data_IF_678953534412
#
_entry.id   IF_678953534412
#
_cell.length_a   1.000
_cell.length_b   1.000
_cell.length_c   1.000
_cell.angle_alpha   90.00
_cell.angle_beta   90.00
_cell.angle_gamma   90.00
#
_symmetry.space_group_name_H-M   'P 1'
#
loop_
_entity.id
_entity.type
_entity.pdbx_description
1 polymer ?
#
# COMPACT_ATOMS: atom_id res chain seq x y z
N UNK A 1 24.36 0.86 -17.13
CA UNK A 1 23.74 0.19 -16.24
C UNK A 1 23.21 1.32 -14.95
N UNK A 2 22.00 1.89 -15.45
CA UNK A 2 21.57 3.35 -14.37
C UNK A 2 20.69 2.82 -12.92
N UNK A 3 20.76 4.58 -12.64
CA UNK A 3 19.29 4.07 -11.01
C UNK A 3 18.29 3.81 -11.55
N UNK A 4 17.48 3.05 -11.57
CA UNK A 4 16.16 2.99 -11.76
C UNK A 4 14.89 2.78 -10.87
N UNK A 5 14.76 4.07 -10.73
CA UNK A 5 13.59 4.15 -9.28
C UNK A 5 12.26 4.58 -8.97
N UNK A 6 11.34 4.44 -8.49
CA UNK A 6 10.50 4.67 -8.15
C UNK A 6 10.07 5.64 -6.19
N UNK A 7 9.57 6.93 -6.34
CA UNK A 7 9.04 7.43 -5.27
C UNK A 7 8.04 7.76 -5.00
N UNK A 8 7.44 6.83 -3.84
CA UNK A 8 6.49 6.28 -3.43
C UNK A 8 6.36 7.50 -1.83
N UNK A 9 4.71 6.83 -1.78
CA UNK A 9 4.90 8.13 -0.64
C UNK A 9 3.10 8.62 -0.38
N UNK A 10 2.61 9.47 0.95
CA UNK A 10 0.99 10.13 1.04
C UNK A 10 1.41 11.78 -0.07
N UNK A 11 0.63 11.89 -0.06
CA UNK A 11 0.40 13.54 -0.55
C UNK A 11 0.85 14.43 0.09
N UNK A 12 1.52 15.20 -0.11
CA UNK A 12 2.21 16.57 0.75
C UNK A 12 3.88 15.48 1.18
N UNK A 13 3.85 14.77 1.07
CA UNK A 13 5.16 14.20 1.37
C UNK A 13 6.55 14.64 0.44
N UNK A 14 6.86 15.44 -0.25
CA UNK A 14 7.60 15.91 -1.12
C UNK A 14 8.43 15.60 -2.00
N UNK A 15 7.36 14.17 -2.63
CA UNK A 15 8.41 13.36 -3.55
C UNK A 15 8.85 14.08 -4.49
N UNK A 16 8.04 15.00 -5.28
CA UNK A 16 8.18 15.95 -6.49
C UNK A 16 9.70 16.69 -6.55
N UNK A 17 9.61 17.43 -4.78
CA UNK A 17 10.70 18.28 -4.99
C UNK A 17 12.36 17.46 -4.64
N UNK A 18 12.14 16.01 -4.08
CA UNK A 18 12.86 15.14 -3.57
C UNK A 18 13.00 14.38 -5.53
N UNK A 19 12.58 13.81 -6.35
CA UNK A 19 12.94 14.13 -7.54
C UNK A 19 13.76 14.73 -8.17
N UNK A 20 13.50 16.14 -8.51
CA UNK A 20 13.81 17.19 -9.17
C UNK A 20 15.06 17.55 -8.54
N UNK A 21 15.65 17.45 -7.64
CA UNK A 21 17.13 17.02 -6.66
C UNK A 21 17.81 16.09 -6.84
N UNK A 22 17.07 15.14 -6.34
CA UNK A 22 18.17 14.01 -6.85
C UNK A 22 18.47 13.42 -8.50
N UNK A 23 17.47 14.01 -9.12
CA UNK A 23 17.57 13.78 -10.58
C UNK A 23 18.50 15.03 -10.94
N UNK A 24 18.98 16.28 -10.60
CA UNK A 24 19.95 17.41 -10.64
C UNK A 24 21.14 16.72 -10.53
N UNK A 25 21.15 15.98 -9.11
CA UNK A 25 22.37 15.66 -8.26
C UNK A 25 23.06 14.53 -9.49
N UNK A 26 22.44 13.58 -9.41
CA UNK A 26 22.70 12.17 -10.04
C UNK A 26 22.45 12.27 -11.71
N UNK A 27 22.09 13.38 -11.90
CA UNK A 27 21.73 13.07 -14.00
C UNK A 27 21.14 12.09 -14.53
N UNK A 28 19.56 11.97 -13.56
CA UNK A 28 19.09 11.15 -13.68
C UNK A 28 17.60 11.79 -14.39
N UNK A 29 17.15 10.87 -15.36
CA UNK A 29 15.57 11.73 -16.06
C UNK A 29 14.68 11.65 -15.40
N UNK A 30 14.01 12.38 -14.69
CA UNK A 30 13.00 12.70 -13.81
C UNK A 30 11.69 12.61 -14.57
N UNK A 31 10.74 11.26 -14.15
CA UNK A 31 9.65 10.92 -14.90
C UNK A 31 7.98 11.32 -14.17
N UNK A 32 7.95 12.51 -14.56
CA UNK A 32 6.10 12.86 -13.81
C UNK A 32 5.32 12.39 -14.80
N UNK A 33 4.09 11.40 -14.04
CA UNK A 33 2.85 11.36 -15.00
C UNK A 33 2.30 12.59 -15.65
N UNK A 34 2.30 13.51 -14.57
CA UNK A 34 1.33 14.68 -14.88
C UNK A 34 2.32 15.84 -15.99
N UNK A 35 3.54 15.76 -15.72
CA UNK A 35 4.85 16.58 -17.00
C UNK A 35 4.78 15.62 -17.97
N UNK A 36 4.14 14.48 -18.04
CA UNK A 36 4.60 13.59 -19.42
C UNK A 36 3.40 14.08 -20.40
N UNK A 37 1.77 14.06 -19.40
CA UNK A 37 0.96 13.87 -20.16
C UNK A 37 0.56 15.07 -20.80
N UNK A 38 1.14 16.64 -19.73
CA UNK A 38 1.29 18.12 -20.60
C UNK A 38 2.02 17.71 -21.57
N UNK A 39 3.40 17.50 -21.58
CA UNK A 39 3.99 16.90 -23.19
C UNK A 39 3.09 16.77 -23.77
N UNK A 40 2.78 14.97 -23.99
CA UNK A 40 2.16 14.67 -24.78
C UNK A 40 0.87 15.40 -25.64
N UNK A 41 0.28 15.82 -24.77
CA UNK A 41 -0.96 17.44 -24.97
C UNK A 41 -0.52 18.51 -25.91
N UNK A 42 0.16 18.62 -25.78
CA UNK A 42 1.49 20.38 -26.07
C UNK A 42 1.70 19.76 -27.43
N UNK A 43 2.39 18.62 -27.81
CA UNK A 43 2.78 18.02 -29.07
C UNK A 43 1.78 16.98 -29.86
N UNK A 44 0.73 17.06 -29.04
CA UNK A 44 -0.71 16.83 -29.91
C UNK A 44 -0.53 14.94 -30.56
N UNK A 45 0.66 14.57 -29.71
CA UNK A 45 0.76 12.50 -30.07
C UNK A 45 -0.36 11.86 -29.54
N UNK A 46 -0.59 10.74 -29.54
CA UNK A 46 -1.99 9.74 -29.73
C UNK A 46 -2.21 9.67 -28.12
N UNK A 47 -1.31 9.51 -27.23
CA UNK A 47 -1.63 9.67 -26.06
C UNK A 47 -1.82 11.24 -25.35
N UNK A 48 -1.36 11.89 -25.57
CA UNK A 48 -1.73 13.27 -25.43
C UNK A 48 -3.27 13.86 -26.47
N UNK A 49 -4.02 12.95 -27.19
CA UNK A 49 -5.24 13.34 -28.20
C UNK A 49 -5.81 12.75 -26.81
N UNK A 50 -5.41 11.56 -26.51
CA UNK A 50 -6.74 10.66 -25.85
C UNK A 50 -6.75 11.41 -24.39
N UNK A 51 -5.67 11.97 -23.54
CA UNK A 51 -5.84 12.61 -22.51
C UNK A 51 -6.16 13.84 -22.55
N UNK A 52 -6.06 14.49 -23.79
CA UNK A 52 -7.03 16.16 -23.71
C UNK A 52 -8.65 15.95 -23.71
N UNK A 53 -8.70 14.71 -24.53
CA UNK A 53 -10.34 13.91 -24.62
C UNK A 53 -10.69 14.01 -22.78
N UNK A 54 -10.38 13.22 -22.24
CA UNK A 54 -10.37 13.15 -21.36
C UNK A 54 -10.43 14.09 -19.87
N UNK A 55 -9.65 15.19 -19.86
CA UNK A 55 -9.81 16.03 -19.19
C UNK A 55 -10.60 17.10 -19.74
N UNK A 56 -10.98 17.59 -21.23
CA UNK A 56 -12.12 18.18 -21.48
C UNK A 56 -13.44 17.65 -21.06
N UNK A 57 -13.92 16.15 -20.46
CA UNK A 57 -14.78 15.42 -20.38
C UNK A 57 -15.02 15.49 -19.10
N UNK A 58 -13.55 16.07 -17.78
CA UNK A 58 -13.20 16.07 -16.69
C UNK A 58 -13.36 14.56 -16.24
N UNK A 59 -12.49 13.36 -16.76
CA UNK A 59 -12.40 11.91 -16.63
C UNK A 59 -10.81 11.83 -16.18
N UNK A 60 -10.62 10.63 -15.80
CA UNK A 60 -9.63 10.64 -15.58
C UNK A 60 -8.57 9.61 -16.70
N UNK A 61 -7.76 10.08 -17.14
CA UNK A 61 -6.74 9.30 -18.15
C UNK A 61 -6.90 7.68 -17.84
N UNK A 62 -7.16 6.87 -18.68
CA UNK A 62 -7.48 5.07 -18.39
C UNK A 62 -5.77 4.61 -18.13
N UNK A 63 -5.62 4.14 -17.17
CA UNK A 63 -4.35 3.06 -17.02
C UNK A 63 -3.28 2.95 -17.89
N UNK A 64 -4.13 2.67 -18.63
CA UNK A 64 -3.67 1.71 -19.69
C UNK A 64 -2.89 2.92 -20.95
N UNK A 65 -3.65 3.87 -21.30
CA UNK A 65 -2.74 5.02 -21.84
C UNK A 65 -1.31 5.66 -20.82
N UNK A 66 -1.50 5.53 -20.03
CA UNK A 66 -0.56 6.46 -18.74
C UNK A 66 0.27 5.07 -18.58
N UNK A 67 0.25 3.78 -18.86
CA UNK A 67 1.09 2.86 -18.52
C UNK A 67 2.30 2.80 -19.96
N UNK A 68 1.62 2.47 -20.90
CA UNK A 68 1.99 2.47 -22.16
C UNK A 68 3.14 3.53 -22.92
N UNK A 69 2.38 5.21 -22.30
CA UNK A 69 2.92 6.33 -22.20
C UNK A 69 4.39 6.46 -21.70
N UNK A 70 4.45 5.67 -20.06
CA UNK A 70 5.61 5.62 -19.09
C UNK A 70 6.64 4.56 -20.03
N UNK A 71 6.19 3.16 -20.40
CA UNK A 71 6.94 2.56 -20.79
C UNK A 71 7.92 2.83 -22.47
N UNK A 72 6.78 4.03 -23.04
CA UNK A 72 7.82 4.11 -23.99
C UNK A 72 8.79 5.42 -24.50
N UNK A 73 7.92 5.77 -22.78
CA UNK A 73 9.48 7.17 -22.92
C UNK A 73 10.34 6.31 -22.12
N UNK A 74 10.47 4.86 -21.43
CA UNK A 74 11.89 4.48 -20.85
C UNK A 74 12.51 3.92 -21.52
N UNK A 75 11.59 3.03 -22.43
CA UNK A 75 12.34 2.45 -23.87
C UNK A 75 12.99 3.33 -24.83
N UNK A 76 12.86 4.99 -24.60
CA UNK A 76 13.76 5.85 -25.48
C UNK A 76 14.86 6.28 -24.73
N UNK A 77 14.76 5.76 -23.17
CA UNK A 77 16.08 6.29 -22.59
C UNK A 77 17.25 5.09 -22.35
N UNK A 78 16.81 4.02 -22.81
CA UNK A 78 17.96 2.96 -22.58
C UNK A 78 19.52 3.23 -23.20
N UNK A 79 19.23 4.18 -23.60
CA UNK A 79 20.78 4.69 -23.87
C UNK A 79 21.27 5.75 -23.05
N UNK A 80 20.36 6.37 -21.61
CA UNK A 80 21.18 7.12 -20.77
C UNK A 80 21.79 6.44 -19.76
N UNK A 81 22.99 6.61 -19.19
CA UNK A 81 24.28 6.02 -18.48
C UNK A 81 23.77 6.22 -17.00
N UNK A 82 22.84 7.76 -16.83
CA UNK A 82 22.04 8.08 -15.27
C UNK A 82 21.20 6.66 -14.94
N UNK A 83 20.05 6.68 -15.58
CA UNK A 83 19.18 6.60 -15.53
C UNK A 83 17.87 6.92 -15.11
N UNK A 84 16.93 6.55 -14.39
CA UNK A 84 15.53 7.74 -14.38
C UNK A 84 14.63 7.10 -12.84
N UNK A 85 13.89 8.40 -12.40
CA UNK A 85 13.31 8.00 -11.44
C UNK A 85 11.75 8.15 -11.90
N UNK A 86 10.78 7.44 -11.73
CA UNK A 86 9.50 7.47 -11.72
C UNK A 86 8.67 8.46 -10.46
N UNK A 87 8.07 9.24 -10.70
CA UNK A 87 7.48 10.11 -9.82
C UNK A 87 5.82 9.92 -9.51
N UNK A 88 5.54 9.21 -8.33
CA UNK A 88 4.15 9.47 -7.67
C UNK A 88 3.52 8.58 -8.68
N UNK A 89 3.72 7.70 -9.27
CA UNK A 89 3.73 6.18 -10.10
C UNK A 89 4.11 5.32 -10.20
N UNK A 90 3.85 3.99 -9.74
CA UNK A 90 2.06 3.74 -9.45
C UNK A 90 1.64 3.81 -8.37
N UNK A 91 0.15 4.14 -8.26
CA UNK A 91 -0.77 4.13 -6.95
C UNK A 91 -1.57 3.32 -6.79
N UNK A 92 -1.46 1.80 -7.46
CA UNK A 92 -2.45 0.74 -7.43
C UNK A 92 -1.09 0.20 -7.49
N UNK A 93 -1.86 -1.11 -6.94
CA UNK A 93 -1.46 -2.63 -7.31
C UNK A 93 -1.45 -3.26 -8.95
N UNK A 94 -2.45 -3.30 -9.56
CA UNK A 94 -2.36 -3.68 -10.67
C UNK A 94 -1.54 -2.15 -12.07
N UNK A 95 -1.92 -1.15 -11.30
CA UNK A 95 -1.00 -0.12 -11.91
C UNK A 95 0.94 -0.67 -12.32
N UNK A 96 1.32 -1.04 -10.58
CA UNK A 96 2.80 -1.72 -10.65
C UNK A 96 2.36 -3.27 -11.65
N UNK A 97 1.80 -3.84 -11.16
CA UNK A 97 1.90 -5.38 -12.25
C UNK A 97 2.07 -5.13 -13.56
N UNK A 98 1.14 -3.92 -14.16
CA UNK A 98 1.79 -4.02 -15.67
C UNK A 98 2.38 -3.06 -16.17
N UNK A 99 3.11 -2.29 -14.97
CA UNK A 99 4.48 -1.73 -15.32
C UNK A 99 5.54 -2.65 -15.59
N UNK A 100 5.41 -3.68 -14.87
CA UNK A 100 5.99 -4.99 -14.27
C UNK A 100 6.33 -6.07 -16.24
N UNK A 101 5.34 -5.82 -16.26
CA UNK A 101 4.81 -6.73 -17.56
C UNK A 101 5.10 -5.93 -19.14
N UNK A 102 5.46 -4.76 -18.47
CA UNK A 102 6.12 -3.84 -19.78
C UNK A 102 7.42 -4.01 -19.22
N UNK A 103 8.27 -4.63 -18.56
CA UNK A 103 9.25 -3.98 -18.85
C UNK A 103 10.16 -3.09 -17.55
N UNK A 104 9.15 -2.35 -16.93
CA UNK A 104 9.59 -1.39 -16.41
C UNK A 104 9.14 -1.92 -14.88
N UNK A 105 10.50 -1.86 -14.39
CA UNK A 105 10.99 -2.41 -12.70
C UNK A 105 12.08 -1.79 -12.75
N UNK A 106 11.50 -1.44 -10.97
CA UNK A 106 12.64 -0.47 -10.09
C UNK A 106 13.96 -1.73 -9.77
N UNK A 107 15.00 -0.94 -9.52
CA UNK A 107 15.97 -1.53 -8.49
C UNK A 107 15.96 -0.92 -7.66
N UNK A 108 15.77 0.10 -6.74
CA UNK A 108 15.36 1.33 -5.86
C UNK A 108 13.80 1.51 -5.57
N UNK A 109 13.35 1.17 -4.78
CA UNK A 109 12.09 2.51 -4.33
C UNK A 109 11.92 2.97 -2.74
N UNK A 110 12.05 4.16 -3.54
CA UNK A 110 12.17 5.06 -2.18
C UNK A 110 10.39 5.16 -1.44
N UNK A 111 10.42 5.23 -0.36
CA UNK A 111 9.03 5.67 0.38
C UNK A 111 9.11 6.28 1.11
N UNK A 112 8.34 7.20 1.01
CA UNK A 112 8.17 8.83 1.67
C UNK A 112 7.44 8.64 3.00
N UNK A 113 7.91 8.71 4.19
CA UNK A 113 6.74 8.71 5.48
C UNK A 113 6.65 9.73 6.05
N UNK A 114 5.42 10.31 5.89
CA UNK A 114 4.67 11.37 6.53
C UNK A 114 3.61 11.10 7.34
N UNK A 115 3.78 11.71 8.28
CA UNK A 115 2.56 11.39 9.75
C UNK A 115 1.53 12.07 9.10
N UNK A 116 -0.03 11.69 9.34
CA UNK A 116 -1.23 12.11 8.56
C UNK A 116 -1.19 13.58 8.98
N UNK A 117 -0.86 13.72 10.15
CA UNK A 117 -1.01 15.60 10.59
C UNK A 117 -0.32 16.34 9.96
N UNK A 118 0.55 16.17 9.48
CA UNK A 118 1.73 17.16 8.67
C UNK A 118 1.18 17.42 7.13
N UNK A 119 0.49 16.70 6.40
CA UNK A 119 -0.41 16.38 5.36
C UNK A 119 -0.89 17.56 4.92
N UNK A 120 -2.10 18.16 5.92
CA UNK A 120 -2.83 19.38 5.52
C UNK A 120 -1.95 20.24 6.03
N UNK A 121 -1.29 20.68 6.20
CA UNK A 121 -0.59 21.66 6.75
C UNK A 121 0.54 21.58 5.48
N UNK A 122 1.18 20.91 5.16
CA UNK A 122 1.98 20.80 3.82
C UNK A 122 0.96 21.06 2.73
N UNK A 123 0.19 20.43 2.05
CA UNK A 123 -0.72 20.66 0.81
C UNK A 123 -0.97 22.17 1.09
N UNK A 124 -1.86 22.74 1.68
CA UNK A 124 -2.16 23.93 2.02
C UNK A 124 -1.08 25.03 2.00
N UNK A 125 -0.27 25.31 2.31
CA UNK A 125 1.20 25.86 2.16
C UNK A 125 1.65 26.15 0.41
N UNK A 126 1.37 24.45 -0.08
CA UNK A 126 2.07 24.06 -1.34
C UNK A 126 2.52 25.06 -2.60
N UNK A 127 3.14 25.66 -3.14
CA UNK A 127 2.76 26.42 -4.47
C UNK A 127 3.77 26.35 -5.47
N UNK A 128 3.38 26.25 -7.04
CA UNK A 128 3.90 25.96 -8.12
C UNK A 128 4.18 27.11 -9.03
N UNK A 129 4.89 27.29 -9.57
CA UNK A 129 5.54 28.23 -10.60
C UNK A 129 4.95 27.17 -11.95
N UNK A 130 3.95 27.68 -12.57
CA UNK A 130 3.46 27.04 -14.02
C UNK A 130 4.59 27.38 -15.03
N UNK A 131 5.87 28.06 -15.09
CA UNK A 131 6.84 28.09 -15.64
C UNK A 131 7.59 27.13 -16.02
N UNK A 132 8.66 27.23 -14.83
CA UNK A 132 9.67 25.84 -14.78
C UNK A 132 9.05 24.45 -14.02
N UNK A 133 7.80 24.64 -13.07
CA UNK A 133 7.09 23.53 -12.97
C UNK A 133 7.65 23.28 -11.14
N UNK A 134 8.38 23.91 -10.87
CA UNK A 134 9.01 24.28 -9.70
C UNK A 134 8.06 24.16 -8.34
N UNK A 135 8.21 23.84 -7.48
CA UNK A 135 7.29 23.74 -6.14
C UNK A 135 8.01 24.86 -4.82
N UNK A 136 7.19 25.22 -4.22
CA UNK A 136 7.34 26.28 -3.13
C UNK A 136 6.36 26.16 -2.08
N UNK A 137 6.83 26.99 -1.03
CA UNK A 137 5.67 26.91 0.38
C UNK A 137 5.24 28.32 0.89
N UNK A 138 4.48 28.40 1.56
CA UNK A 138 4.52 29.68 1.48
C UNK A 138 4.89 30.59 2.79
N UNK A 139 5.11 29.46 3.93
CA UNK A 139 5.66 28.95 4.91
C UNK A 139 7.25 28.97 5.23
N UNK A 140 7.89 28.17 4.65
CA UNK A 140 9.17 27.44 4.41
C UNK A 140 10.01 27.93 3.05
N UNK A 141 9.49 28.06 2.41
CA UNK A 141 10.46 27.96 0.70
C UNK A 141 9.97 28.85 -0.25
N UNK A 142 9.62 29.92 0.17
CA UNK A 142 9.06 31.54 -1.18
C UNK A 142 10.02 31.85 -1.76
N UNK A 143 10.53 31.69 -3.16
CA UNK A 143 11.70 32.32 -3.78
C UNK A 143 11.91 33.94 -3.46
N UNK A 144 13.27 34.24 -3.40
CA UNK A 144 13.30 36.16 -3.22
C UNK A 144 12.77 36.49 -4.43
N UNK A 145 13.20 36.04 -5.70
CA UNK A 145 12.64 36.56 -6.59
C UNK A 145 11.23 36.78 -6.99
N UNK A 146 11.22 38.25 -6.84
CA UNK A 146 9.56 38.70 -6.99
C UNK A 146 8.70 38.33 -7.84
N UNK A 147 9.43 38.31 -9.12
CA UNK A 147 8.16 37.87 -10.36
C UNK A 147 8.01 35.96 -10.24
N UNK A 148 9.08 35.18 -9.87
CA UNK A 148 8.67 34.19 -9.78
C UNK A 148 7.64 33.68 -8.38
N UNK A 149 7.71 35.16 -7.27
CA UNK A 149 6.97 35.04 -6.64
C UNK A 149 5.31 35.08 -6.71
N UNK A 150 5.06 36.38 -7.48
CA UNK A 150 4.55 36.69 -8.27
C UNK A 150 3.12 36.07 -9.00
N UNK A 151 3.77 35.20 -10.00
CA UNK A 151 3.31 34.23 -10.87
C UNK A 151 3.17 33.08 -9.90
N UNK A 152 2.98 32.30 -8.45
CA UNK A 152 3.15 31.03 -8.06
C UNK A 152 1.41 30.95 -8.41
N UNK A 153 0.80 29.78 -8.37
CA UNK A 153 -0.26 29.40 -7.83
C UNK A 153 -0.44 28.37 -6.98
N UNK A 154 -2.20 28.48 -6.73
CA UNK A 154 -2.76 27.15 -5.90
C UNK A 154 -2.54 25.79 -7.01
N UNK A 155 -2.25 24.33 -6.74
CA UNK A 155 -2.78 23.29 -7.53
C UNK A 155 -4.09 23.45 -7.04
N UNK A 156 -5.02 22.80 -7.48
CA UNK A 156 -6.25 23.16 -7.80
C UNK A 156 -6.68 21.62 -6.47
N UNK A 157 -6.17 20.83 -6.52
CA UNK A 157 -6.25 19.37 -5.96
C UNK A 157 -5.60 19.77 -4.14
N UNK A 158 -5.02 21.15 -3.82
CA UNK A 158 -4.50 21.17 -2.56
C UNK A 158 -5.55 21.70 -2.08
N UNK A 159 -6.79 22.08 -1.89
CA UNK A 159 -7.89 22.39 -0.77
C UNK A 159 -8.13 21.63 -0.21
N UNK A 160 -8.74 22.20 1.09
CA UNK A 160 -9.08 21.38 2.60
C UNK A 160 -10.29 20.51 2.02
N UNK A 161 -10.94 20.70 0.48
CA UNK A 161 -12.35 20.02 0.56
C UNK A 161 -11.39 18.96 0.09
N UNK A 162 -10.48 19.00 -0.71
CA UNK A 162 -10.54 18.07 -2.00
C UNK A 162 -9.17 16.72 -1.26
N UNK A 163 -8.33 17.44 -0.16
CA UNK A 163 -7.21 16.72 0.64
C UNK A 163 -7.71 15.27 0.82
N UNK A 164 -8.73 15.20 2.13
CA UNK A 164 -9.31 14.33 2.37
C UNK A 164 -9.02 13.02 1.27
N UNK A 165 -9.92 13.40 0.29
CA UNK A 165 -10.11 12.04 -1.00
C UNK A 165 -8.54 11.36 -1.03
N UNK A 166 -7.83 12.50 -1.36
CA UNK A 166 -6.30 12.13 -1.46
C UNK A 166 -5.65 11.13 -0.22
N UNK A 167 -5.81 11.59 0.69
CA UNK A 167 -5.29 10.65 1.85
C UNK A 167 -5.78 9.36 1.51
N UNK A 168 -7.59 9.58 1.70
CA UNK A 168 -8.24 8.16 1.54
C UNK A 168 -7.58 7.52 0.23
N UNK A 169 -7.38 7.89 -0.63
CA UNK A 169 -6.99 6.95 -1.93
C UNK A 169 -5.45 6.47 -1.55
N UNK A 170 -4.77 7.58 -1.03
CA UNK A 170 -2.70 6.69 -0.65
C UNK A 170 -3.34 5.53 0.67
N UNK A 171 -4.54 5.60 1.21
CA UNK A 171 -4.58 4.83 2.62
C UNK A 171 -4.78 3.67 1.94
N UNK A 172 -6.06 3.62 1.24
CA UNK A 172 -6.73 2.96 0.24
C UNK A 172 -5.67 1.43 -0.57
N UNK A 173 -4.60 2.79 -1.58
CA UNK A 173 -3.83 1.52 -2.31
C UNK A 173 -2.49 1.87 -2.17
N UNK A 174 -1.96 2.84 -1.53
CA UNK A 174 -0.62 3.32 -1.62
C UNK A 174 -0.01 2.40 -1.00
N UNK A 175 -0.40 1.80 0.71
CA UNK A 175 0.64 0.85 1.41
C UNK A 175 0.47 -0.53 -0.08
N UNK A 176 0.01 -0.88 0.08
CA UNK A 176 -0.31 -2.02 -1.13
C UNK A 176 0.14 -2.07 -2.37
N UNK A 177 0.25 -0.94 -2.76
CA UNK A 177 1.70 -0.77 -3.61
C UNK A 177 2.71 -0.77 -3.13
N UNK A 178 2.87 0.00 -2.07
CA UNK A 178 4.09 -0.24 -1.77
C UNK A 178 4.79 -1.76 -1.57
N UNK A 179 4.25 -2.61 -0.80
CA UNK A 179 4.08 -4.02 -0.89
C UNK A 179 4.86 -4.62 -1.85
N UNK A 180 4.02 -4.30 -3.13
CA UNK A 180 4.89 -4.61 -4.38
C UNK A 180 6.15 -5.13 -4.44
N UNK A 181 6.97 -4.08 -3.87
CA UNK A 181 8.55 -3.22 -3.87
C UNK A 181 9.21 -3.92 -2.60
N UNK A 182 8.60 -5.04 -1.94
CA UNK A 182 9.19 -4.58 -0.26
C UNK A 182 11.06 -5.25 -0.67
N UNK A 183 11.10 -5.77 -1.90
CA UNK A 183 12.77 -6.68 -1.56
C UNK A 183 13.61 -5.62 -2.20
N UNK A 184 12.84 -4.20 -2.58
CA UNK A 184 13.72 -3.12 -3.00
C UNK A 184 13.45 -1.51 -2.21
N UNK A 185 12.48 -2.03 -1.16
CA UNK A 185 11.71 0.02 -0.53
C UNK A 185 12.82 -0.25 0.20
N UNK A 186 12.94 1.52 0.54
CA UNK A 186 13.63 1.41 1.27
C UNK A 186 12.83 2.99 2.40
N UNK A 187 11.86 3.14 3.22
CA UNK A 187 11.79 3.84 3.87
C UNK A 187 12.44 5.37 4.30
N UNK A 188 12.00 6.70 3.67
CA UNK A 188 12.80 7.70 4.12
C UNK A 188 11.98 8.79 5.25
N UNK A 189 11.81 9.19 6.12
CA UNK A 189 11.40 9.97 7.17
C UNK A 189 11.18 11.38 6.35
N UNK A 190 10.00 11.57 5.74
CA UNK A 190 9.48 13.09 4.78
C UNK A 190 9.26 14.31 5.75
N UNK A 191 9.55 13.78 7.19
CA UNK A 191 9.26 14.87 8.65
C UNK A 191 10.59 15.53 8.32
N UNK A 192 11.84 15.09 8.09
CA UNK A 192 13.38 15.54 8.35
C UNK A 192 13.39 16.52 7.51
N UNK A 193 14.23 17.41 7.40
CA UNK A 193 14.81 18.40 6.68
C UNK A 193 14.81 18.13 5.03
N UNK A 194 14.63 18.95 4.40
CA UNK A 194 15.16 18.78 2.88
C UNK A 194 16.26 18.24 2.81
N UNK A 195 17.58 18.49 3.34
CA UNK A 195 19.12 18.54 3.54
C UNK A 195 18.99 16.82 3.79
N UNK A 196 18.39 16.60 5.05
CA UNK A 196 18.44 15.39 5.03
C UNK A 196 17.84 14.19 4.21
N UNK A 197 16.48 14.04 3.64
CA UNK A 197 15.87 13.86 3.13
C UNK A 197 16.48 13.45 1.46
N UNK A 198 16.99 14.97 1.37
CA UNK A 198 18.02 14.48 0.00
C UNK A 198 19.07 13.87 0.37
N UNK A 199 19.68 13.80 1.32
CA UNK A 199 20.99 13.17 1.57
C UNK A 199 20.83 11.91 1.75
N UNK A 200 19.53 11.27 2.39
CA UNK A 200 19.43 9.65 2.61
C UNK A 200 18.93 9.04 1.16
N UNK A 201 18.36 9.73 0.31
CA UNK A 201 17.71 9.32 -1.06
C UNK A 201 19.16 9.05 -2.12
N UNK A 202 19.83 10.03 -1.78
CA UNK A 202 21.21 10.22 -2.98
C UNK A 202 22.07 9.26 -2.28
N UNK A 203 22.37 8.92 -1.10
CA UNK A 203 22.99 7.33 -0.68
C UNK A 203 22.23 6.49 -0.90
N UNK A 204 20.92 5.87 -0.53
CA UNK A 204 20.30 5.17 -0.78
C UNK A 204 20.26 4.62 -2.49
N UNK A 205 20.07 5.32 -3.43
CA UNK A 205 19.96 5.34 -4.58
C UNK A 205 21.77 5.30 -5.43
N UNK A 206 23.00 5.95 -4.84
CA UNK A 206 24.21 5.66 -5.09
C UNK A 206 24.36 4.48 -4.96
N UNK A 207 23.96 3.81 -3.78
CA UNK A 207 24.48 2.29 -3.17
C UNK A 207 24.20 1.23 -3.76
N UNK A 208 23.11 1.89 -5.10
CA UNK A 208 22.25 0.49 -5.51
C UNK A 208 22.38 1.04 -6.91
N UNK A 209 23.59 1.51 -7.72
CA UNK A 209 23.43 1.52 -8.70
C UNK A 209 24.45 0.32 -9.44
N UNK A 210 23.64 0.21 -10.74
CA UNK A 210 23.67 -1.14 -10.98
C UNK A 210 25.67 -1.30 -11.68
N UNK A 211 26.15 -2.42 -11.18
CA UNK A 211 27.30 -2.47 -11.88
C UNK A 211 27.20 -3.23 -13.25
N UNK A 212 27.94 -2.88 -14.37
CA UNK A 212 27.91 -3.85 -15.45
C UNK A 212 28.10 -4.94 -15.30
N UNK A 213 27.53 -6.00 -15.69
CA UNK A 213 27.75 -7.41 -15.88
C UNK A 213 29.12 -7.40 -16.80
N UNK A 214 30.50 -7.98 -15.86
CA UNK A 214 31.73 -8.37 -16.70
C UNK A 214 30.97 -9.40 -17.59
N UNK A 215 31.59 -9.28 -18.99
CA UNK A 215 31.89 -9.75 -19.74
C UNK A 215 32.72 -11.05 -19.73
N UNK A 216 32.44 -12.26 -19.22
CA UNK A 216 32.62 -13.47 -19.51
C UNK A 216 32.62 -13.53 -20.70
N UNK A 217 33.88 -13.64 -21.31
CA UNK A 217 33.98 -14.83 -22.22
C UNK A 217 34.55 -16.07 -21.55
N UNK A 218 33.84 -17.08 -21.81
CA UNK A 218 34.20 -18.06 -21.86
C UNK A 218 33.80 -19.19 -22.56
N UNK A 219 34.83 -19.68 -23.05
CA UNK A 219 33.91 -20.99 -24.57
C UNK A 219 33.78 -22.14 -23.89
N UNK A 220 33.19 -23.05 -24.58
CA UNK A 220 33.15 -24.58 -24.72
C UNK A 220 33.84 -25.36 -23.56
N UNK A 221 33.62 -26.38 -23.07
CA UNK A 221 33.44 -27.78 -23.71
C UNK A 221 32.91 -28.76 -22.41
N UNK A 222 31.94 -29.18 -23.05
CA UNK A 222 30.81 -30.14 -23.07
C UNK A 222 31.33 -31.47 -22.63
N UNK A 223 31.13 -32.50 -20.97
CA UNK A 223 31.47 -33.85 -20.93
C UNK A 223 30.08 -34.71 -20.84
N UNK A 224 29.04 -34.95 -21.04
CA UNK A 224 28.16 -36.14 -20.62
C UNK A 224 28.62 -37.57 -20.15
N UNK A 225 28.50 -37.78 -18.83
CA UNK A 225 28.78 -39.32 -18.75
C UNK A 225 27.29 -39.78 -17.50
N UNK A 226 26.69 -40.65 -18.13
CA UNK A 226 25.45 -41.29 -17.26
C UNK A 226 25.44 -42.08 -16.58
N UNK A 227 24.33 -42.77 -15.52
CA UNK A 227 23.96 -43.82 -14.96
C UNK A 227 25.06 -44.47 -13.35
N UNK A 228 24.25 -44.67 -12.38
CA UNK A 228 23.45 -45.90 -12.69
C UNK A 228 22.88 -45.60 -11.15
N UNK A 229 21.92 -46.46 -10.87
CA UNK A 229 20.85 -46.70 -9.39
C UNK A 229 21.48 -47.62 -8.66
N UNK A 230 21.47 -48.04 -7.05
CA UNK A 230 21.23 -49.32 -6.45
C UNK A 230 20.27 -49.16 -5.12
N UNK A 231 19.54 -49.57 -4.91
CA UNK A 231 18.81 -49.41 -3.56
C UNK A 231 19.39 -50.39 -2.58
N UNK A 232 19.24 -49.87 -1.33
CA UNK A 232 19.64 -50.90 -0.47
C UNK A 232 17.97 -50.30 0.90
N UNK A 233 17.58 -50.90 1.18
CA UNK A 233 16.28 -50.95 2.39
C UNK A 233 16.97 -51.26 3.46
N UNK A 234 16.89 -50.72 4.83
CA UNK A 234 16.76 -51.31 6.27
C UNK A 234 15.96 -50.77 6.90
N UNK A 235 15.21 -51.54 7.55
CA UNK A 235 13.85 -51.38 8.31
C UNK A 235 14.88 -51.01 9.87
N UNK A 236 14.20 -50.61 10.82
CA UNK A 236 13.05 -50.10 10.82
C UNK A 236 13.04 -49.05 12.88
N UNK A 237 12.33 -48.26 13.53
CA UNK A 237 11.61 -47.86 14.50
C UNK A 237 10.88 -46.43 14.64
N UNK A 238 9.74 -46.57 15.10
CA UNK A 238 9.18 -45.54 15.05
C UNK A 238 8.74 -44.30 16.31
N UNK A 239 9.04 -42.97 15.40
CA UNK A 239 8.66 -42.08 16.16
C UNK A 239 7.92 -40.62 15.59
N UNK A 240 6.94 -40.71 14.75
CA UNK A 240 6.79 -39.61 13.52
C UNK A 240 5.24 -39.92 13.48
N UNK A 241 4.00 -40.07 14.36
CA UNK A 241 3.13 -40.13 13.85
C UNK A 241 2.02 -38.97 15.09
N UNK A 242 2.33 -38.66 15.74
CA UNK A 242 1.90 -37.17 16.42
C UNK A 242 2.29 -36.17 15.77
N UNK A 243 3.37 -36.11 15.02
CA UNK A 243 2.87 -34.26 14.30
C UNK A 243 2.65 -33.94 13.21
N UNK A 244 2.12 -35.58 12.15
CA UNK A 244 1.13 -35.61 11.23
C UNK A 244 0.25 -35.29 11.53
N UNK A 245 -0.62 -35.69 12.06
CA UNK A 245 -2.05 -35.42 12.49
C UNK A 245 -2.03 -33.86 13.38
N UNK A 246 -1.51 -33.07 13.60
CA UNK A 246 -1.09 -31.81 14.40
C UNK A 246 -1.23 -30.83 12.87
N UNK A 247 -0.28 -30.94 12.29
CA UNK A 247 -0.15 -30.47 11.06
C UNK A 247 -1.17 -30.40 10.05
N UNK A 248 -2.43 -31.67 9.80
CA UNK A 248 -3.77 -31.89 9.18
C UNK A 248 -4.84 -30.90 9.99
N UNK A 249 -4.68 -31.08 11.06
CA UNK A 249 -5.73 -30.22 11.90
C UNK A 249 -5.84 -28.36 12.00
N UNK A 250 -4.36 -28.05 11.66
CA UNK A 250 -4.47 -26.22 11.62
C UNK A 250 -4.84 -25.80 10.43
N UNK A 251 -4.81 -26.42 9.59
CA UNK A 251 -5.01 -26.37 8.04
C UNK A 251 -6.50 -25.89 7.86
N UNK A 252 -7.52 -26.85 8.33
CA UNK A 252 -9.05 -26.66 7.97
C UNK A 252 -9.48 -25.89 8.77
N UNK A 253 -8.94 -25.15 10.20
CA UNK A 253 -9.31 -24.31 10.82
C UNK A 253 -9.37 -22.94 10.30
N UNK A 254 -8.48 -22.52 10.18
CA UNK A 254 -8.02 -21.50 8.92
C UNK A 254 -8.93 -21.16 8.41
N UNK A 255 -8.62 -22.16 7.04
CA UNK A 255 -9.67 -21.59 5.92
C UNK A 255 -11.40 -21.80 6.40
N UNK A 256 -11.21 -22.48 7.50
CA UNK A 256 -12.92 -22.30 7.84
C UNK A 256 -13.45 -21.06 8.20
N UNK A 257 -11.96 -20.43 9.55
CA UNK A 257 -12.54 -19.12 9.62
C UNK A 257 -12.43 -17.90 8.73
N UNK A 258 -11.59 -18.28 7.65
CA UNK A 258 -11.40 -16.97 6.59
C UNK A 258 -13.04 -17.43 5.91
N UNK A 259 -13.43 -18.44 5.64
CA UNK A 259 -14.33 -18.20 4.27
C UNK A 259 -15.68 -17.60 5.42
N UNK A 260 -15.81 -18.49 6.55
CA UNK A 260 -16.82 -17.50 7.51
C UNK A 260 -16.95 -16.08 7.87
N UNK A 261 -15.33 -16.19 7.48
CA UNK A 261 -15.40 -13.98 8.14
C UNK A 261 -15.96 -13.87 6.77
N UNK A 262 -15.74 -14.22 5.15
CA UNK A 262 -15.31 -13.87 4.25
C UNK A 262 -17.20 -13.81 3.85
N UNK A 263 -18.08 -14.95 4.12
CA UNK A 263 -19.60 -15.12 3.89
C UNK A 263 -20.10 -14.12 4.91
N UNK A 264 -19.67 -14.15 6.13
CA UNK A 264 -20.38 -13.47 6.76
C UNK A 264 -20.81 -14.58 7.84
N UNK A 265 -21.69 -14.22 8.96
CA UNK A 265 -22.40 -15.01 10.05
C UNK A 265 -22.95 -13.93 11.01
N UNK A 266 -24.11 -14.26 11.76
CA UNK A 266 -24.63 -13.88 12.61
C UNK A 266 -24.61 -13.61 14.24
N UNK A 267 -24.37 -12.53 14.62
CA UNK A 267 -23.44 -12.22 15.72
C UNK A 267 -24.68 -11.17 16.72
N UNK A 268 -24.75 -11.20 18.36
CA UNK A 268 -24.98 -9.94 18.81
C UNK A 268 -24.40 -9.25 18.97
N UNK A 269 -24.82 -7.72 18.64
CA UNK A 269 -24.05 -6.50 18.65
C UNK A 269 -24.08 -5.79 19.75
N UNK A 270 -23.14 -5.82 21.38
CA UNK A 270 -23.55 -4.90 22.12
C UNK A 270 -22.79 -3.24 21.72
N UNK A 271 -23.39 -2.60 22.35
CA UNK A 271 -23.03 -0.86 21.83
C UNK A 271 -23.12 -0.19 23.49
N UNK A 272 -22.17 1.25 23.31
CA UNK A 272 -22.35 1.74 24.54
C UNK A 272 -23.75 2.43 25.10
N UNK A 273 -24.49 2.21 24.17
CA UNK A 273 -25.63 2.74 24.48
C UNK A 273 -26.81 1.79 23.22
N UNK A 274 -28.30 1.86 24.52
CA UNK A 274 -29.08 0.78 23.40
C UNK A 274 -28.99 -0.62 24.27
N UNK A 275 -30.00 -1.32 23.53
CA UNK A 275 -30.02 -3.13 24.00
C UNK A 275 -29.15 -3.34 22.82
N UNK A 276 -28.53 -4.82 22.68
CA UNK A 276 -27.88 -5.72 22.22
C UNK A 276 -28.98 -5.92 20.89
N UNK A 277 -28.75 -6.14 19.76
CA UNK A 277 -29.22 -6.71 18.55
C UNK A 277 -28.31 -7.00 17.45
N UNK A 278 -28.89 -8.08 17.02
CA UNK A 278 -27.91 -9.08 16.25
C UNK A 278 -27.95 -7.71 14.55
N UNK A 279 -26.66 -8.68 13.95
CA UNK A 279 -25.76 -8.24 13.19
C UNK A 279 -25.25 -9.29 12.27
N UNK A 280 -24.84 -9.13 11.08
CA UNK A 280 -24.07 -10.10 10.16
C UNK A 280 -23.28 -9.20 10.10
N UNK A 281 -21.92 -9.83 10.90
CA UNK A 281 -20.55 -9.67 10.77
C UNK A 281 -19.55 -10.46 9.75
N UNK A 282 -19.15 -9.59 9.04
CA UNK A 282 -18.00 -10.17 7.92
C UNK A 282 -16.89 -9.54 7.75
N UNK A 283 -15.96 -9.78 7.10
CA UNK A 283 -14.62 -9.41 6.50
C UNK A 283 -14.48 -8.96 4.66
N UNK A 284 -14.16 -8.13 4.74
CA UNK A 284 -13.50 -8.09 2.77
C UNK A 284 -12.53 -9.56 2.36
N UNK A 285 -12.98 -9.25 1.78
CA UNK A 285 -12.01 -10.44 1.10
C UNK A 285 -10.00 -11.22 1.17
N UNK A 286 -9.61 -9.82 1.51
CA UNK A 286 -8.09 -9.57 1.94
C UNK A 286 -8.21 -9.30 3.48
N UNK A 287 -9.34 -10.15 4.05
CA UNK A 287 -9.66 -9.79 6.06
C UNK A 287 -8.72 -8.81 6.79
N UNK A 288 -8.36 -7.72 5.88
CA UNK A 288 -8.12 -6.03 6.34
C UNK A 288 -9.19 -5.57 7.46
N UNK A 289 -10.15 -5.69 7.44
CA UNK A 289 -11.52 -4.79 7.84
C UNK A 289 -12.54 -5.55 8.01
N UNK A 290 -12.83 -5.42 9.07
CA UNK A 290 -14.35 -6.50 9.77
C UNK A 290 -15.82 -5.42 9.86
N UNK A 291 -16.73 -5.32 8.90
CA UNK A 291 -18.00 -4.93 8.83
C UNK A 291 -19.00 -5.41 9.93
N UNK A 292 -20.15 -4.93 9.95
CA UNK A 292 -21.39 -5.74 10.34
C UNK A 292 -22.68 -4.66 9.79
N UNK A 293 -23.94 -5.46 9.65
CA UNK A 293 -25.04 -4.82 9.13
C UNK A 293 -26.14 -5.71 9.52
N UNK A 294 -26.74 -4.93 9.45
CA UNK A 294 -28.33 -5.19 9.46
C UNK A 294 -28.34 -6.96 9.24
N UNK A 295 -29.27 -7.63 9.61
CA UNK A 295 -29.32 -9.29 8.79
C UNK A 295 -30.78 -9.05 8.06
N UNK A 296 -30.77 -10.00 7.01
CA UNK A 296 -31.39 -10.73 6.04
C UNK A 296 -31.34 -9.21 4.89
N UNK A 297 -29.86 -8.55 4.68
CA UNK A 297 -29.58 -7.82 3.21
C UNK A 297 -29.26 -9.07 2.12
N UNK A 298 -30.02 -8.75 1.07
CA UNK A 298 -29.48 -9.90 -0.22
C UNK A 298 -28.11 -9.94 -0.56
N UNK A 299 -27.25 -8.57 0.10
CA UNK A 299 -26.37 -8.69 -0.18
C UNK A 299 -25.05 -7.83 1.19
N UNK A 300 -24.18 -8.37 1.11
CA UNK A 300 -23.07 -7.88 2.22
C UNK A 300 -22.91 -6.50 2.08
N UNK A 301 -22.88 -5.59 2.10
CA UNK A 301 -22.28 -4.19 2.33
C UNK A 301 -21.55 -3.40 3.20
N UNK A 302 -19.65 -3.27 2.52
CA UNK A 302 -18.90 -2.85 3.29
C UNK A 302 -19.33 -1.15 3.30
N UNK A 303 -19.42 -0.76 4.48
CA UNK A 303 -19.78 0.49 4.84
C UNK A 303 -18.64 1.13 5.90
N UNK A 304 -17.89 2.27 6.05
CA UNK A 304 -17.04 2.66 6.73
C UNK A 304 -17.18 2.91 8.17
N UNK A 305 -18.38 3.29 8.58
CA UNK A 305 -19.14 3.61 10.03
C UNK A 305 -19.26 2.59 10.25
N UNK A 306 -19.34 1.47 9.72
CA UNK A 306 -19.79 0.42 10.44
C UNK A 306 -18.90 -0.98 10.44
N UNK A 307 -17.65 -0.40 10.69
CA UNK A 307 -16.55 -1.32 10.35
C UNK A 307 -15.33 -0.90 11.16
N UNK A 308 -14.74 -2.08 11.51
CA UNK A 308 -13.05 -1.98 12.46
C UNK A 308 -12.17 -2.34 11.38
N UNK A 309 -10.93 -1.67 10.97
CA UNK A 309 -9.82 -2.22 10.70
C UNK A 309 -8.93 -3.20 11.70
N UNK A 310 -8.49 -4.20 11.33
CA UNK A 310 -8.07 -5.54 11.66
C UNK A 310 -6.26 -4.58 12.31
N UNK A 311 -5.91 -3.76 11.74
CA UNK A 311 -4.47 -3.32 11.68
C UNK A 311 -4.56 -2.34 12.78
N UNK A 312 -6.03 -1.82 12.93
CA UNK A 312 -6.44 -0.85 14.56
C UNK A 312 -6.39 -1.68 15.41
N UNK A 313 -6.85 -2.72 15.47
CA UNK A 313 -6.98 -3.62 17.03
C UNK A 313 -5.58 -3.65 17.20
N UNK A 314 -5.76 -3.24 18.45
CA UNK A 314 -4.59 -3.64 19.45
C UNK A 314 -4.49 -5.24 20.39
N UNK A 315 -5.67 -5.14 20.66
CA UNK A 315 -5.80 -6.83 21.41
C UNK A 315 -7.63 -7.30 20.76
N UNK A 316 -7.48 -8.82 20.84
CA UNK A 316 -8.81 -9.46 21.26
C UNK A 316 -8.94 -9.79 22.66
N UNK A 317 -9.63 -9.56 23.25
CA UNK A 317 -10.02 -10.05 24.66
C UNK A 317 -11.43 -11.05 24.55
N UNK A 318 -11.92 -11.91 25.08
CA UNK A 318 -12.63 -12.99 25.52
C UNK A 318 -13.32 -12.30 26.81
N UNK A 319 -14.62 -12.85 27.07
CA UNK A 319 -15.34 -12.31 28.48
C UNK A 319 -15.59 -10.84 28.72
N UNK A 320 -16.12 -10.91 29.73
CA UNK A 320 -16.27 -9.04 30.59
C UNK A 320 -15.33 -8.37 30.84
N UNK A 321 -14.85 -8.05 29.43
CA UNK A 321 -13.39 -6.96 29.84
C UNK A 321 -13.40 -5.42 29.71
N UNK A 322 -14.46 -5.16 28.81
CA UNK A 322 -14.86 -4.05 28.32
C UNK A 322 -15.97 -3.24 29.19
N UNK A 323 -15.74 -1.81 29.44
CA UNK A 323 -16.92 -1.13 29.74
C UNK A 323 -18.73 -1.28 29.29
N UNK A 324 -18.59 -1.99 27.87
CA UNK A 324 -19.78 -2.41 27.39
C UNK A 324 -20.58 -3.65 27.67
N UNK A 325 -19.46 -4.75 28.06
CA UNK A 325 -19.88 -5.84 28.58
C UNK A 325 -19.79 -5.60 30.00
N UNK A 326 -19.52 -4.62 30.78
CA UNK A 326 -19.21 -5.23 32.09
C UNK A 326 -21.04 -4.25 32.75
N UNK A 327 -21.43 -3.27 31.73
CA UNK A 327 -22.82 -3.16 31.78
C UNK A 327 -23.70 -3.63 31.01
N UNK A 328 -23.97 -4.11 30.23
CA UNK A 328 -24.64 -5.03 29.19
C UNK A 328 -24.34 -6.56 29.30
N UNK A 329 -23.16 -7.28 29.73
CA UNK A 329 -23.23 -8.80 29.68
C UNK A 329 -24.05 -9.72 30.83
N UNK A 330 -23.82 -10.70 30.49
CA UNK A 330 -24.40 -11.56 31.76
C UNK A 330 -23.49 -12.30 31.56
N UNK A 331 -23.27 -12.75 33.04
CA UNK A 331 -22.10 -13.48 33.75
C UNK A 331 -22.26 -15.10 33.38
N UNK A 332 -23.15 -15.65 32.97
CA UNK A 332 -24.04 -16.81 32.44
C UNK A 332 -23.26 -16.97 30.87
N UNK A 333 -22.59 -16.11 30.01
CA UNK A 333 -22.29 -16.42 28.84
C UNK A 333 -21.43 -15.58 28.75
N UNK A 334 -20.28 -15.45 29.63
CA UNK A 334 -18.89 -15.24 29.41
C UNK A 334 -17.94 -15.43 28.60
N UNK A 335 -18.50 -16.89 28.46
CA UNK A 335 -17.58 -17.99 27.22
C UNK A 335 -17.85 -17.21 25.65
N UNK A 336 -19.11 -16.72 25.40
CA UNK A 336 -19.54 -16.51 24.03
C UNK A 336 -19.10 -14.65 23.66
N UNK A 337 -18.71 -14.14 25.13
CA UNK A 337 -18.37 -12.85 24.91
C UNK A 337 -16.82 -12.49 24.26
N UNK A 338 -16.63 -11.84 23.11
CA UNK A 338 -15.71 -11.18 22.41
C UNK A 338 -15.82 -9.76 22.18
N UNK A 339 -14.44 -8.96 22.65
CA UNK A 339 -14.20 -7.83 22.54
C UNK A 339 -13.07 -7.52 21.11
N UNK A 340 -13.18 -6.01 20.32
CA UNK A 340 -12.44 -6.02 19.39
C UNK A 340 -11.58 -4.71 20.59
N UNK A 341 -10.83 -4.28 20.72
CA UNK A 341 -10.03 -3.34 20.90
C UNK A 341 -9.14 -2.35 20.50
N UNK A 342 -9.44 -1.43 19.80
CA UNK A 342 -8.86 -0.21 19.47
C UNK A 342 -8.88 1.23 20.08
N UNK A 343 -7.69 1.66 19.68
CA UNK A 343 -7.18 3.31 20.24
C UNK A 343 -8.43 3.76 20.57
N UNK A 344 -9.63 4.05 20.24
CA UNK A 344 -10.79 5.06 20.38
C UNK A 344 -12.09 4.55 20.58
N UNK A 345 -12.32 2.84 20.35
CA UNK A 345 -13.36 2.01 20.41
C UNK A 345 -13.00 1.13 20.55
N UNK A 346 -14.38 0.09 21.03
CA UNK A 346 -14.28 -1.44 20.85
C UNK A 346 -15.26 -1.92 19.75
N UNK A 347 -15.30 -3.35 19.55
CA UNK A 347 -15.96 -3.86 19.15
C UNK A 347 -16.65 -5.11 19.90
N UNK A 348 -17.69 -4.86 20.56
CA UNK A 348 -18.26 -6.25 21.82
C UNK A 348 -19.11 -6.69 20.96
N UNK A 349 -18.92 -8.12 21.02
CA UNK A 349 -20.04 -9.15 19.96
C UNK A 349 -20.22 -10.89 21.66
N UNK A 350 -21.70 -10.63 21.18
CA UNK A 350 -22.06 -12.39 21.63
C UNK A 350 -21.64 -12.95 20.46
N UNK A 351 -21.53 -13.93 20.27
CA UNK A 351 -21.65 -15.39 19.52
C UNK A 351 -22.58 -16.55 19.63
N UNK A 352 -22.46 -17.70 18.87
CA UNK A 352 -23.62 -18.29 19.09
C UNK A 352 -23.36 -19.71 19.95
N UNK A 353 -22.17 -19.66 19.83
CA UNK A 353 -21.47 -20.92 21.23
C UNK A 353 -19.78 -20.80 21.55
N UNK A 354 -19.25 -20.96 22.56
CA UNK A 354 -18.14 -21.27 23.09
C UNK A 354 -16.57 -21.59 21.44
N UNK A 355 -17.53 -22.10 21.16
CA UNK A 355 -16.55 -22.93 20.26
C UNK A 355 -16.12 -21.63 18.85
N UNK A 356 -17.37 -21.07 18.69
CA UNK A 356 -17.14 -20.09 17.75
C UNK A 356 -16.23 -18.83 18.25
N UNK A 357 -16.72 -18.58 19.61
CA UNK A 357 -15.69 -17.96 20.39
C UNK A 357 -14.51 -17.93 20.42
N UNK A 358 -14.11 -19.12 20.21
CA UNK A 358 -12.78 -19.59 20.64
C UNK A 358 -11.98 -19.51 19.17
N UNK A 359 -12.82 -19.87 17.89
CA UNK A 359 -12.81 -19.91 16.85
C UNK A 359 -12.37 -18.43 16.10
N UNK A 360 -12.84 -17.54 16.44
CA UNK A 360 -12.82 -16.57 16.19
C UNK A 360 -11.57 -15.24 17.39
N UNK A 361 -11.21 -16.25 18.29
CA UNK A 361 -10.57 -15.32 19.22
C UNK A 361 -9.28 -15.89 18.91
N UNK A 362 -9.17 -16.88 18.01
CA UNK A 362 -7.53 -17.91 17.75
C UNK A 362 -7.34 -17.05 16.78
N UNK A 363 -8.80 -16.88 15.38
CA UNK A 363 -8.51 -16.64 13.79
C UNK A 363 -7.71 -14.92 14.19
N UNK A 364 -8.50 -14.13 15.00
CA UNK A 364 -8.15 -12.99 15.03
C UNK A 364 -6.89 -12.16 15.35
N UNK A 365 -6.44 -12.96 16.67
CA UNK A 365 -5.21 -13.16 17.06
C UNK A 365 -4.23 -13.34 16.00
N UNK A 366 -3.87 -14.25 15.05
CA UNK A 366 -3.56 -14.85 14.18
C UNK A 366 -3.17 -14.01 13.11
N UNK A 367 -4.20 -13.32 12.81
CA UNK A 367 -4.34 -12.12 11.65
C UNK A 367 -3.29 -10.69 12.53
N UNK A 368 -3.76 -10.66 14.03
CA UNK A 368 -3.02 -9.28 14.71
C UNK A 368 -1.40 -9.56 14.40
N UNK A 369 -0.95 -10.70 14.40
CA UNK A 369 0.54 -11.28 14.35
C UNK A 369 1.29 -11.15 13.01
N UNK A 370 0.01 -11.30 11.94
CA UNK A 370 0.36 -11.27 10.83
C UNK A 370 0.54 -9.69 10.03
N UNK A 371 -0.16 -8.87 10.65
CA UNK A 371 -0.02 -7.66 10.48
C UNK A 371 1.08 -6.81 10.75
#
# INVERSE_FOLDING_TARGET
MGIHAFVMGPPGSGKTSLCKKVCGLLQLEHLSTGDLLREHIRLRTEYGKVAKKCIAAKSLVPDSVVIDMIADRIAKLKDSEGGWILDGFPRTVDQAKALQVKGVTPNVVLVLELPSSEVRGRLVGRRFDPKTGDIYHAATNMPRDLDVAARLVHRDDDTPEKIPSRVDAYATYGHDTNREFLAVAFPIDADASLGDVVGDAVQILQSHKMKKPASSNQSHNGVNINNNQRNQDIETKPAATSLAEDVVTKQVDTERFKTMLISGFDVIKHGRRGAPHTRTLFCDVELKRLFWQKPDKKELKAKLDQSIAIADVIQVVQGIKTDVFKRSGDTAKTDRYLSLIADDRTLDIEVASDELCSLLLHGLNAMLVST
#
